data_IF_637692613873
#
_entry.id   IF_637692613873
#
_cell.length_a   1.000
_cell.length_b   1.000
_cell.length_c   1.000
_cell.angle_alpha   90.00
_cell.angle_beta   90.00
_cell.angle_gamma   90.00
#
_symmetry.space_group_name_H-M   'P 1'
#
loop_
_entity.id
_entity.type
_entity.pdbx_description
1 polymer ?
#
# COMPACT_ATOMS: atom_id res chain seq x y z
N UNK A 1 19.99 23.24 -57.80
CA UNK A 1 20.95 22.67 -57.58
C UNK A 1 21.62 23.06 -56.00
N UNK A 2 20.82 23.31 -54.71
CA UNK A 2 20.60 22.72 -53.76
C UNK A 2 21.16 21.44 -53.96
N UNK A 3 21.79 21.68 -52.80
CA UNK A 3 21.33 21.38 -51.08
C UNK A 3 21.63 19.88 -51.08
N UNK A 4 22.55 19.42 -50.02
CA UNK A 4 22.58 19.63 -48.31
C UNK A 4 24.14 18.98 -47.59
N UNK A 5 24.44 19.47 -47.01
CA UNK A 5 25.69 18.89 -46.07
C UNK A 5 24.75 18.64 -44.97
N UNK A 6 24.90 17.35 -44.62
CA UNK A 6 24.41 16.89 -43.30
C UNK A 6 25.67 17.47 -42.42
N UNK A 7 25.32 18.12 -41.03
CA UNK A 7 26.40 18.19 -39.48
C UNK A 7 26.30 17.01 -39.35
N UNK A 8 27.06 16.91 -38.72
CA UNK A 8 27.75 16.05 -37.17
C UNK A 8 26.76 15.86 -36.08
N UNK A 9 26.01 15.11 -35.53
CA UNK A 9 25.46 15.35 -34.38
C UNK A 9 26.35 15.25 -33.40
N UNK A 10 27.28 16.24 -32.65
CA UNK A 10 27.85 15.68 -31.28
C UNK A 10 26.78 15.40 -30.18
N UNK A 11 27.14 13.90 -29.77
CA UNK A 11 26.39 13.73 -28.69
C UNK A 11 27.11 13.94 -27.49
N UNK A 12 25.70 15.28 -26.67
CA UNK A 12 25.97 15.85 -25.24
C UNK A 12 25.58 14.18 -24.34
N UNK A 13 26.73 13.34 -24.00
CA UNK A 13 26.56 12.72 -22.60
C UNK A 13 26.07 13.92 -21.64
N UNK A 14 24.92 14.34 -20.80
CA UNK A 14 24.86 15.08 -19.89
C UNK A 14 24.81 13.39 -18.47
N UNK A 15 25.83 14.21 -18.21
CA UNK A 15 26.32 12.99 -16.33
C UNK A 15 24.78 13.16 -15.49
N UNK A 16 24.11 12.28 -15.31
CA UNK A 16 22.97 12.55 -14.31
C UNK A 16 23.66 12.60 -12.80
N UNK A 17 24.73 12.29 -12.54
CA UNK A 17 25.31 12.40 -11.37
C UNK A 17 26.04 13.91 -10.81
N UNK A 18 26.04 15.07 -12.05
CA UNK A 18 26.69 16.14 -11.44
C UNK A 18 24.87 16.83 -11.31
N UNK A 19 24.18 16.77 -11.62
CA UNK A 19 22.37 17.37 -11.33
C UNK A 19 22.00 17.05 -9.60
N UNK A 20 22.43 15.86 -9.80
CA UNK A 20 22.11 15.59 -8.03
C UNK A 20 23.00 16.29 -7.30
N UNK A 21 24.24 16.22 -7.72
CA UNK A 21 25.16 17.04 -6.96
C UNK A 21 25.17 18.54 -6.30
N UNK A 22 24.95 19.71 -7.61
CA UNK A 22 24.07 20.72 -7.44
C UNK A 22 22.96 21.16 -6.51
N UNK A 23 21.95 19.63 -6.69
CA UNK A 23 20.77 19.69 -5.55
C UNK A 23 21.19 19.51 -4.07
N UNK A 24 22.05 18.30 -3.68
CA UNK A 24 23.20 17.98 -2.45
C UNK A 24 23.34 19.34 -2.07
N UNK A 25 24.06 19.97 -2.83
CA UNK A 25 25.22 21.01 -2.66
C UNK A 25 23.79 22.62 -1.91
N UNK A 26 22.68 22.52 -2.88
CA UNK A 26 21.79 23.92 -2.76
C UNK A 26 21.02 23.06 -1.33
N UNK A 27 21.23 22.11 -0.73
CA UNK A 27 20.11 21.44 0.61
C UNK A 27 20.80 21.34 1.51
N UNK A 28 22.79 21.70 1.07
CA UNK A 28 23.30 21.10 2.51
C UNK A 28 23.93 23.01 2.88
N UNK A 29 23.71 23.71 2.11
CA UNK A 29 24.16 25.41 2.10
C UNK A 29 23.04 25.65 2.87
N UNK A 30 21.87 25.68 2.48
CA UNK A 30 20.73 26.09 3.54
C UNK A 30 20.57 25.63 4.73
N UNK A 31 20.52 24.54 4.90
CA UNK A 31 20.38 23.67 6.38
C UNK A 31 21.51 24.32 7.32
N UNK A 32 22.61 24.57 6.80
CA UNK A 32 23.79 25.56 7.81
C UNK A 32 23.30 26.15 7.97
N UNK A 33 22.85 27.28 7.16
CA UNK A 33 22.71 28.57 7.45
C UNK A 33 21.33 28.63 8.73
N UNK A 34 20.59 27.53 8.90
CA UNK A 34 19.64 27.74 9.94
C UNK A 34 19.84 27.36 11.10
N UNK A 35 21.31 25.94 11.00
CA UNK A 35 22.07 26.53 12.20
C UNK A 35 22.76 26.91 12.95
N UNK A 36 23.14 28.11 12.53
CA UNK A 36 23.64 28.94 12.98
C UNK A 36 23.03 30.48 13.61
N UNK A 37 21.51 29.79 13.27
CA UNK A 37 20.38 31.33 13.64
C UNK A 37 19.86 30.55 14.58
N UNK A 38 20.02 29.34 14.93
CA UNK A 38 19.38 28.23 16.58
C UNK A 38 20.14 28.51 17.69
N UNK A 39 21.70 28.95 17.34
CA UNK A 39 22.55 28.70 18.30
C UNK A 39 22.35 30.19 19.12
N UNK A 40 21.69 30.77 18.84
CA UNK A 40 21.81 32.83 20.17
C UNK A 40 20.66 32.47 20.70
N UNK A 41 19.57 31.84 20.91
CA UNK A 41 19.09 31.85 21.95
C UNK A 41 18.96 30.83 23.10
N UNK A 42 19.59 31.09 23.92
CA UNK A 42 19.94 29.78 25.14
C UNK A 42 20.08 31.24 26.82
N UNK A 43 19.10 31.56 27.28
CA UNK A 43 18.72 32.10 28.27
C UNK A 43 17.17 32.31 28.45
N UNK A 44 17.02 31.57 29.21
CA UNK A 44 16.04 32.14 30.81
C UNK A 44 14.41 30.91 30.40
N UNK A 45 14.83 30.13 31.24
CA UNK A 45 13.53 29.15 31.65
C UNK A 45 12.17 30.35 32.32
N UNK A 46 11.13 30.37 31.67
CA UNK A 46 9.98 30.28 32.66
C UNK A 46 9.12 30.57 31.30
N UNK A 47 8.87 30.81 29.85
CA UNK A 47 8.14 30.96 28.81
C UNK A 47 7.90 29.66 27.86
N UNK A 48 7.38 28.88 28.61
CA UNK A 48 7.11 27.22 28.05
C UNK A 48 6.31 26.28 27.56
N UNK A 49 5.06 27.15 27.25
CA UNK A 49 3.82 26.59 26.57
C UNK A 49 3.04 27.32 25.36
N UNK A 50 3.41 28.66 25.20
CA UNK A 50 2.93 29.56 24.40
C UNK A 50 4.14 29.43 23.06
N UNK A 51 5.27 29.48 22.88
CA UNK A 51 6.37 29.42 22.16
C UNK A 51 6.67 28.62 21.77
N UNK A 52 5.93 27.42 22.44
CA UNK A 52 5.95 26.09 21.40
C UNK A 52 4.68 25.84 20.72
N UNK A 53 4.24 26.00 21.29
CA UNK A 53 2.92 26.05 19.96
C UNK A 53 2.78 27.51 19.15
N UNK A 54 4.21 28.19 19.07
CA UNK A 54 4.31 29.22 17.66
C UNK A 54 5.58 28.50 17.15
N UNK A 55 5.96 27.79 17.73
CA UNK A 55 7.68 27.45 17.05
C UNK A 55 6.77 26.49 16.24
N UNK A 56 5.88 25.57 16.62
CA UNK A 56 5.77 24.43 15.80
C UNK A 56 4.80 24.38 14.93
N UNK A 57 4.14 26.12 14.95
CA UNK A 57 2.96 26.51 13.82
C UNK A 57 3.75 27.24 12.67
N UNK A 58 4.86 27.58 13.17
CA UNK A 58 5.83 28.29 12.00
C UNK A 58 6.61 27.37 11.39
N UNK A 59 7.39 26.10 12.41
CA UNK A 59 7.70 25.20 11.81
C UNK A 59 6.78 24.45 10.86
N UNK A 60 5.51 23.99 10.92
CA UNK A 60 4.28 23.45 10.32
C UNK A 60 4.18 24.60 8.99
N UNK A 61 3.76 26.10 8.88
CA UNK A 61 3.74 26.44 8.04
C UNK A 61 5.03 26.72 7.31
N UNK A 62 5.88 26.58 7.54
CA UNK A 62 7.38 26.75 6.72
C UNK A 62 7.54 25.29 6.13
N UNK A 63 7.00 24.16 6.42
CA UNK A 63 7.14 22.80 5.79
C UNK A 63 6.16 22.92 4.58
N UNK A 64 4.89 23.33 5.01
CA UNK A 64 3.82 23.51 4.46
C UNK A 64 3.95 24.69 3.21
N UNK A 65 4.76 25.50 3.36
CA UNK A 65 4.99 26.65 2.01
C UNK A 65 5.97 25.77 1.30
N UNK A 66 7.05 24.90 2.02
CA UNK A 66 8.19 24.75 1.76
C UNK A 66 8.05 23.26 0.25
N UNK A 67 7.18 22.73 0.67
CA UNK A 67 6.17 21.68 0.02
C UNK A 67 5.32 22.67 -1.09
N UNK A 68 4.92 23.43 -0.65
CA UNK A 68 3.93 24.21 -1.71
C UNK A 68 4.99 24.77 -3.18
N UNK A 69 6.06 25.57 -2.56
CA UNK A 69 7.31 25.62 -2.99
C UNK A 69 7.43 24.76 -4.40
N UNK A 70 8.23 23.92 -3.70
CA UNK A 70 8.29 23.01 -3.98
C UNK A 70 7.83 21.75 -5.43
N UNK A 71 6.00 21.92 -4.69
CA UNK A 71 5.42 21.48 -5.53
C UNK A 71 5.10 22.04 -6.80
N UNK A 72 4.93 23.53 -6.70
CA UNK A 72 4.66 24.27 -7.99
C UNK A 72 6.43 24.11 -8.69
N UNK A 73 7.25 24.13 -8.28
CA UNK A 73 8.70 24.08 -9.15
C UNK A 73 8.89 22.75 -9.71
N UNK A 74 8.40 21.56 -8.88
CA UNK A 74 8.55 20.34 -9.22
C UNK A 74 7.49 20.05 -10.62
N UNK A 75 6.49 20.91 -10.17
CA UNK A 75 5.07 20.43 -11.22
C UNK A 75 6.06 20.82 -13.21
N UNK A 76 6.90 21.59 -13.36
CA UNK A 76 7.16 21.70 -14.63
C UNK A 76 8.31 20.78 -14.82
N UNK A 77 8.98 19.60 -13.63
CA UNK A 77 9.90 18.65 -14.48
C UNK A 77 8.83 17.17 -14.01
N UNK A 78 7.93 17.45 -13.66
CA UNK A 78 6.98 16.52 -13.31
C UNK A 78 6.48 16.04 -14.95
N UNK A 79 5.95 17.31 -16.21
CA UNK A 79 5.58 17.13 -17.50
C UNK A 79 6.69 16.32 -18.22
N UNK A 80 8.05 16.53 -17.76
CA UNK A 80 9.37 15.92 -18.41
C UNK A 80 9.20 14.31 -18.52
N UNK A 81 9.32 14.26 -17.36
CA UNK A 81 8.75 12.79 -16.19
C UNK A 81 7.67 11.93 -17.58
N UNK A 82 6.75 13.02 -17.23
CA UNK A 82 5.14 12.69 -18.23
C UNK A 82 4.95 12.02 -19.73
N UNK A 83 6.15 12.92 -20.49
CA UNK A 83 6.46 13.07 -21.69
C UNK A 83 6.85 11.81 -22.63
N UNK A 84 7.04 11.11 -21.69
CA UNK A 84 7.24 9.64 -22.25
C UNK A 84 6.13 8.47 -21.64
N UNK A 85 5.71 8.13 -20.83
CA UNK A 85 4.92 7.10 -20.93
C UNK A 85 3.55 6.94 -20.60
N UNK A 86 2.98 6.29 -21.82
CA UNK A 86 1.84 5.65 -22.37
C UNK A 86 0.99 5.21 -21.08
N UNK A 87 0.36 6.25 -19.99
CA UNK A 87 -0.63 6.05 -19.03
C UNK A 87 -1.58 4.45 -19.24
N UNK A 88 -1.87 4.57 -20.76
CA UNK A 88 -3.24 3.91 -21.42
C UNK A 88 -2.50 2.41 -21.54
N UNK A 89 -2.36 1.67 -21.11
CA UNK A 89 -2.14 0.00 -21.64
C UNK A 89 -3.04 -0.42 -23.26
N UNK A 90 -1.84 -0.76 -23.60
CA UNK A 90 -2.19 -1.37 -25.14
C UNK A 90 -2.90 -2.75 -24.76
N UNK A 91 -4.05 -3.26 -25.61
CA UNK A 91 -4.20 -4.43 -25.45
C UNK A 91 -3.48 -5.92 -24.95
N UNK A 92 -2.47 -5.98 -25.94
CA UNK A 92 -1.87 -7.24 -25.80
C UNK A 92 -0.16 -7.09 -25.01
N UNK A 93 0.04 -5.56 -24.45
CA UNK A 93 1.28 -5.74 -23.18
C UNK A 93 0.72 -6.68 -22.17
N UNK A 94 1.33 -6.97 -21.53
CA UNK A 94 1.84 -7.70 -20.15
C UNK A 94 2.14 -6.87 -19.01
N UNK A 95 1.54 -6.22 -17.91
CA UNK A 95 2.14 -5.86 -17.06
C UNK A 95 2.19 -6.43 -15.83
N UNK A 96 3.53 -6.48 -15.05
CA UNK A 96 3.59 -6.72 -13.90
C UNK A 96 4.51 -5.55 -12.67
N UNK A 97 3.47 -5.55 -11.84
CA UNK A 97 3.96 -4.11 -11.45
C UNK A 97 5.05 -2.97 -11.79
N UNK A 98 4.18 -2.55 -12.43
CA UNK A 98 5.02 -1.04 -13.36
C UNK A 98 5.73 -1.65 -13.99
N UNK A 99 5.94 -2.68 -14.49
CA UNK A 99 6.98 -3.36 -15.79
C UNK A 99 6.61 -3.76 -16.62
N UNK A 100 6.26 -2.99 -17.99
CA UNK A 100 6.01 -3.48 -19.36
C UNK A 100 6.53 -4.51 -19.81
N UNK A 101 6.15 -5.76 -20.49
CA UNK A 101 6.53 -6.57 -21.09
C UNK A 101 5.62 -6.65 -22.49
N UNK A 102 6.41 -6.77 -23.67
CA UNK A 102 6.06 -6.77 -24.68
C UNK A 102 5.86 -8.40 -25.07
N UNK A 103 4.69 -8.61 -25.34
CA UNK A 103 4.24 -10.15 -26.05
C UNK A 103 4.64 -10.08 -27.80
N UNK A 104 5.85 -11.07 -28.31
CA UNK A 104 5.82 -10.97 -29.38
C UNK A 104 4.57 -11.97 -29.96
N UNK A 105 3.81 -11.54 -30.59
CA UNK A 105 2.44 -12.06 -31.68
C UNK A 105 3.48 -13.39 -32.24
N UNK A 106 2.95 -14.63 -31.49
CA UNK A 106 3.32 -15.88 -32.48
C UNK A 106 3.11 -15.47 -34.05
N UNK A 107 5.20 -15.78 -34.43
CA UNK A 107 4.81 -15.46 -35.60
C UNK A 107 4.21 -16.89 -36.19
N UNK A 108 3.56 -15.97 -37.60
CA UNK A 108 2.70 -17.18 -38.87
C UNK A 108 3.77 -18.34 -39.62
N UNK A 109 4.98 -18.63 -39.04
CA UNK A 109 6.02 -19.85 -39.23
C UNK A 109 5.10 -21.17 -38.38
N UNK A 110 4.76 -22.21 -39.21
CA UNK A 110 4.00 -23.21 -38.68
C UNK A 110 4.96 -24.23 -37.63
N UNK A 111 4.33 -23.25 -35.96
CA UNK A 111 5.34 -24.46 -35.17
C UNK A 111 5.01 -25.81 -35.18
N UNK A 112 6.32 -26.91 -34.71
CA UNK A 112 5.94 -28.18 -35.18
C UNK A 112 4.82 -28.10 -34.28
N UNK A 113 3.80 -29.27 -34.86
CA UNK A 113 2.31 -29.50 -34.22
C UNK A 113 2.93 -30.08 -32.63
N UNK A 114 2.35 -29.08 -31.54
CA UNK A 114 2.42 -30.01 -30.32
C UNK A 114 2.08 -31.60 -29.71
N UNK A 115 2.44 -31.90 -29.64
CA UNK A 115 2.52 -33.13 -28.71
C UNK A 115 0.73 -33.45 -28.17
N UNK A 116 -0.04 -34.21 -28.07
CA UNK A 116 -1.18 -33.99 -27.83
C UNK A 116 -1.29 -34.04 -25.91
N UNK A 117 -0.68 -32.70 -25.29
CA UNK A 117 -1.62 -32.59 -24.04
C UNK A 117 -0.35 -31.16 -23.35
N UNK A 118 -0.69 -29.97 -22.95
CA UNK A 118 -0.53 -28.59 -22.84
C UNK A 118 -0.21 -27.69 -23.56
N UNK A 119 -1.42 -26.89 -24.29
CA UNK A 119 -1.62 -25.71 -24.26
C UNK A 119 -0.61 -24.60 -23.07
N UNK A 120 0.93 -24.63 -22.96
CA UNK A 120 1.46 -24.02 -21.72
C UNK A 120 1.03 -22.27 -22.89
N UNK A 121 0.43 -21.58 -22.46
CA UNK A 121 0.06 -20.19 -22.78
C UNK A 121 2.10 -19.58 -22.18
N UNK A 122 2.70 -19.76 -22.68
CA UNK A 122 4.20 -19.70 -22.46
C UNK A 122 4.43 -18.57 -22.42
N UNK A 123 4.55 -17.79 -20.96
CA UNK A 123 5.03 -16.36 -21.28
C UNK A 123 6.56 -16.43 -21.12
N UNK A 124 6.96 -15.34 -22.25
CA UNK A 124 8.44 -15.02 -21.75
C UNK A 124 9.28 -15.41 -20.63
N UNK A 125 10.46 -15.67 -20.90
CA UNK A 125 11.27 -16.19 -19.43
C UNK A 125 11.49 -14.85 -19.04
N UNK A 126 11.85 -14.26 -19.61
CA UNK A 126 11.83 -12.46 -18.71
C UNK A 126 10.80 -12.33 -17.64
N UNK A 127 9.65 -12.59 -18.14
CA UNK A 127 8.16 -12.79 -17.35
C UNK A 127 8.31 -13.40 -16.16
N UNK A 128 8.63 -15.28 -16.70
CA UNK A 128 8.91 -16.29 -15.80
C UNK A 128 10.00 -15.52 -14.47
N UNK A 129 10.85 -14.78 -14.97
CA UNK A 129 12.10 -14.62 -13.67
C UNK A 129 11.61 -13.51 -13.16
N UNK A 130 10.27 -12.49 -13.44
CA UNK A 130 10.24 -11.52 -12.60
C UNK A 130 9.32 -12.20 -12.25
N UNK A 131 8.35 -12.87 -12.36
CA UNK A 131 7.43 -13.00 -11.27
C UNK A 131 7.50 -14.68 -10.08
N UNK A 132 8.71 -15.17 -10.43
CA UNK A 132 9.59 -16.18 -9.69
C UNK A 132 10.17 -15.32 -8.17
N UNK A 133 10.36 -13.92 -8.72
CA UNK A 133 11.22 -13.24 -7.57
C UNK A 133 10.47 -12.88 -6.45
N UNK A 134 8.87 -12.69 -6.82
CA UNK A 134 8.18 -11.94 -5.72
C UNK A 134 7.70 -13.26 -4.96
N UNK A 135 7.75 -12.73 -3.45
CA UNK A 135 7.56 -13.36 -2.41
C UNK A 135 5.92 -13.97 -2.19
N UNK A 136 5.58 -15.01 -2.02
CA UNK A 136 4.57 -15.64 -2.64
C UNK A 136 4.27 -16.30 -1.42
N UNK A 137 3.19 -15.75 -0.22
CA UNK A 137 2.66 -16.17 1.19
C UNK A 137 1.26 -16.82 0.85
N UNK A 138 2.16 -18.62 1.05
CA UNK A 138 0.38 -19.11 0.95
C UNK A 138 0.28 -19.86 2.34
N UNK A 139 -0.97 -20.79 2.35
CA UNK A 139 -1.40 -21.53 3.69
C UNK A 139 -0.20 -22.12 3.50
N UNK A 140 -0.19 -22.56 4.93
CA UNK A 140 1.11 -23.40 6.37
C UNK A 140 0.14 -23.82 7.17
N UNK A 141 0.86 -24.91 7.37
CA UNK A 141 0.30 -26.31 8.22
C UNK A 141 1.63 -26.66 9.02
N UNK A 142 1.31 -27.68 10.49
CA UNK A 142 2.27 -27.64 11.07
C UNK A 142 3.45 -26.27 11.52
N UNK A 143 2.87 -25.16 11.53
CA UNK A 143 3.19 -24.19 12.31
C UNK A 143 2.89 -24.39 14.17
N UNK A 144 3.16 -23.81 15.14
CA UNK A 144 3.54 -23.94 16.68
C UNK A 144 2.22 -23.17 16.91
N UNK A 145 1.01 -23.65 17.73
CA UNK A 145 -0.61 -23.40 17.82
C UNK A 145 -0.45 -22.25 17.95
N UNK A 146 -1.69 -20.69 17.27
CA UNK A 146 -1.91 -19.46 18.21
C UNK A 146 -2.91 -19.54 18.75
N UNK A 147 -2.47 -19.41 19.99
CA UNK A 147 -3.14 -18.72 21.10
C UNK A 147 -4.02 -17.90 21.13
N UNK A 148 -5.05 -17.99 21.87
CA UNK A 148 -5.68 -19.00 22.79
C UNK A 148 -6.58 -20.75 22.03
N UNK A 149 -6.38 -20.39 20.35
CA UNK A 149 -6.97 -21.89 20.00
C UNK A 149 -5.78 -22.59 19.68
N UNK A 150 -6.11 -23.66 19.49
CA UNK A 150 -5.27 -24.89 18.70
C UNK A 150 -4.93 -24.64 16.99
N UNK A 151 -5.17 -23.72 16.19
CA UNK A 151 -4.65 -23.93 14.62
C UNK A 151 -3.45 -23.91 14.94
N UNK A 152 -3.16 -25.19 14.12
CA UNK A 152 -1.57 -25.21 13.41
C UNK A 152 -1.74 -25.13 11.72
N UNK A 153 -3.00 -24.65 11.45
CA UNK A 153 -3.43 -24.60 10.23
C UNK A 153 -3.56 -23.62 9.74
N UNK A 154 -3.46 -22.51 8.35
CA UNK A 154 -4.45 -21.27 8.20
C UNK A 154 -5.13 -21.96 6.79
N UNK A 155 -5.11 -23.14 6.91
CA UNK A 155 -6.14 -23.48 5.25
C UNK A 155 -7.40 -23.53 5.96
N UNK A 156 -8.28 -22.71 4.79
CA UNK A 156 -9.67 -22.14 4.63
C UNK A 156 -10.18 -21.05 5.53
N UNK A 157 -8.98 -20.37 5.98
CA UNK A 157 -9.67 -19.01 6.70
C UNK A 157 -8.36 -18.03 6.45
N UNK A 158 -7.13 -18.29 6.13
CA UNK A 158 -5.82 -17.15 6.31
C UNK A 158 -5.52 -16.57 4.68
N UNK A 159 -6.77 -16.84 3.89
CA UNK A 159 -6.42 -16.22 2.47
C UNK A 159 -6.06 -15.20 2.43
N UNK A 160 -6.55 -13.98 2.99
CA UNK A 160 -6.57 -12.63 2.79
C UNK A 160 -5.55 -12.13 3.46
N UNK A 161 -4.75 -12.75 4.51
CA UNK A 161 -4.01 -12.11 5.53
C UNK A 161 -2.71 -12.72 4.97
N UNK A 162 -2.65 -13.99 3.95
CA UNK A 162 -1.25 -14.35 3.06
C UNK A 162 -1.41 -13.32 1.93
N UNK A 163 -2.49 -12.80 1.39
CA UNK A 163 -2.55 -11.76 0.15
C UNK A 163 -2.31 -10.43 0.73
N UNK A 164 -2.20 -10.12 1.82
CA UNK A 164 -1.90 -9.04 2.82
C UNK A 164 -0.31 -9.08 2.82
N UNK A 165 0.05 -10.13 3.17
CA UNK A 165 1.45 -10.59 3.66
C UNK A 165 2.26 -10.74 2.17
N UNK A 166 2.00 -11.24 1.19
CA UNK A 166 2.19 -10.77 -0.19
C UNK A 166 2.22 -9.67 -1.05
N UNK A 167 1.55 -8.30 -0.57
CA UNK A 167 1.32 -7.45 -1.15
C UNK A 167 2.57 -7.04 -0.51
N UNK A 168 2.64 -6.91 1.01
CA UNK A 168 3.73 -6.42 2.23
C UNK A 168 5.00 -6.70 1.91
N UNK A 169 5.17 -7.67 1.35
CA UNK A 169 6.20 -8.38 0.96
C UNK A 169 6.72 -7.32 -0.46
N UNK A 170 6.56 -7.53 -0.91
CA UNK A 170 6.25 -6.92 -2.55
C UNK A 170 6.84 -5.51 -2.27
N UNK A 171 6.23 -4.62 -1.32
CA UNK A 171 6.70 -3.60 -0.88
C UNK A 171 8.52 -3.16 -0.06
N UNK A 172 8.26 -4.66 0.87
CA UNK A 172 9.67 -4.44 1.76
C UNK A 172 10.95 -4.84 0.56
N UNK A 173 10.61 -5.45 -0.88
CA UNK A 173 11.27 -5.64 -2.25
C UNK A 173 11.81 -4.58 -2.64
N UNK A 174 10.43 -3.48 -2.70
CA UNK A 174 10.66 -2.54 -3.62
C UNK A 174 11.72 -1.74 -2.61
N UNK A 175 11.18 -1.18 -0.92
CA UNK A 175 12.17 -0.55 -0.18
C UNK A 175 13.74 -1.31 -0.70
N UNK A 176 14.12 -2.42 -0.20
CA UNK A 176 15.26 -3.01 -0.40
C UNK A 176 16.16 -2.86 -1.48
N UNK A 177 15.24 -2.97 -2.78
CA UNK A 177 15.87 -4.06 -3.61
C UNK A 177 15.60 -2.77 -4.72
N UNK A 178 14.71 -2.24 -5.10
CA UNK A 178 14.02 -1.41 -5.81
C UNK A 178 13.31 -2.30 -6.96
N UNK A 179 13.05 -1.79 -8.30
CA UNK A 179 12.10 -2.66 -8.92
C UNK A 179 12.76 -3.41 -10.14
N UNK A 180 14.47 -3.02 -10.23
CA UNK A 180 15.29 -3.30 -11.61
C UNK A 180 16.24 -4.60 -10.81
N UNK A 181 15.84 -4.65 -9.63
CA UNK A 181 16.56 -6.06 -8.89
C UNK A 181 16.62 -7.34 -9.29
N UNK A 182 17.79 -7.45 -9.94
CA UNK A 182 17.95 -9.00 -10.37
C UNK A 182 18.92 -10.00 -9.26
N UNK A 183 17.74 -10.62 -8.79
CA UNK A 183 18.15 -12.00 -7.35
C UNK A 183 19.07 -12.99 -7.47
N UNK A 184 19.86 -12.54 -7.05
CA UNK A 184 21.44 -13.55 -6.99
C UNK A 184 21.47 -13.74 -6.20
N UNK A 185 21.36 -15.77 -5.18
CA UNK A 185 21.87 -16.29 -4.41
C UNK A 185 23.49 -16.42 -4.08
N UNK A 186 24.17 -16.16 -5.14
CA UNK A 186 25.51 -15.71 -4.99
C UNK A 186 26.02 -14.44 -4.12
N UNK A 187 24.94 -13.76 -4.35
CA UNK A 187 25.33 -12.08 -3.65
C UNK A 187 25.04 -12.02 -1.57
N UNK A 188 25.61 -12.73 -0.89
CA UNK A 188 25.56 -12.71 0.51
C UNK A 188 24.88 -11.83 1.22
N UNK A 189 25.28 -10.29 0.35
CA UNK A 189 23.93 -9.29 1.06
C UNK A 189 22.82 -8.95 0.87
N UNK A 190 23.15 -9.18 -0.46
CA UNK A 190 21.44 -9.55 -1.29
C UNK A 190 20.15 -10.51 -0.52
N UNK A 191 21.24 -11.72 -0.19
CA UNK A 191 20.72 -13.23 0.26
C UNK A 191 20.38 -12.71 1.81
N UNK A 192 21.58 -12.06 2.61
CA UNK A 192 20.69 -11.87 4.13
C UNK A 192 19.60 -10.70 4.14
N UNK A 193 19.54 -10.01 3.10
CA UNK A 193 18.69 -9.02 2.93
C UNK A 193 17.35 -9.77 2.96
N UNK A 194 17.25 -10.37 1.94
CA UNK A 194 15.62 -11.60 1.13
C UNK A 194 15.32 -12.23 2.11
N UNK A 195 16.38 -12.53 2.86
CA UNK A 195 15.95 -14.02 4.24
C UNK A 195 15.11 -12.98 5.29
N UNK A 196 16.06 -11.80 5.62
CA UNK A 196 15.39 -10.64 6.83
C UNK A 196 14.14 -10.29 6.01
N UNK A 197 13.63 -10.07 5.00
CA UNK A 197 12.00 -9.77 4.22
C UNK A 197 11.73 -10.92 4.61
N UNK A 198 12.06 -12.17 4.38
CA UNK A 198 10.89 -13.54 4.27
C UNK A 198 10.61 -13.64 5.83
N UNK A 199 11.67 -13.46 6.51
CA UNK A 199 11.62 -13.90 7.77
C UNK A 199 10.43 -13.02 8.84
N UNK A 200 10.21 -11.45 7.97
CA UNK A 200 9.34 -11.04 8.77
C UNK A 200 7.53 -11.69 8.63
N UNK A 201 7.27 -12.63 7.71
CA UNK A 201 6.54 -13.57 7.54
C UNK A 201 6.44 -15.07 7.78
N UNK A 202 7.23 -15.89 8.61
CA UNK A 202 7.23 -17.17 9.15
C UNK A 202 6.34 -17.11 10.33
N UNK A 203 5.57 -18.74 10.01
CA UNK A 203 4.47 -19.09 11.03
C UNK A 203 4.92 -19.11 12.35
N UNK A 204 4.97 -18.48 12.96
CA UNK A 204 5.75 -18.04 14.75
C UNK A 204 5.72 -17.04 15.57
N UNK A 205 5.81 -16.54 16.51
CA UNK A 205 6.04 -15.44 17.56
C UNK A 205 6.94 -14.74 17.76
N UNK A 206 8.36 -15.67 16.76
CA UNK A 206 9.62 -14.93 16.97
C UNK A 206 9.65 -13.11 16.87
N UNK A 207 10.52 -12.21 17.64
CA UNK A 207 10.28 -10.84 17.33
C UNK A 207 10.91 -10.29 16.07
N UNK A 208 11.96 -11.37 14.67
CA UNK A 208 11.13 -10.85 13.49
C UNK A 208 10.82 -11.12 12.94
N UNK A 209 9.27 -12.07 13.22
CA UNK A 209 8.35 -12.64 12.59
C UNK A 209 6.79 -11.16 12.50
N UNK A 210 7.32 -9.97 12.25
CA UNK A 210 6.13 -8.81 12.54
C UNK A 210 5.28 -9.47 12.09
N UNK A 211 4.81 -9.94 10.97
CA UNK A 211 3.63 -9.96 9.97
C UNK A 211 3.39 -11.01 9.94
N UNK A 212 3.59 -12.16 10.84
CA UNK A 212 3.27 -13.59 10.62
C UNK A 212 2.07 -13.41 11.16
N UNK A 213 1.53 -14.62 10.81
CA UNK A 213 -0.17 -15.34 10.68
C UNK A 213 -0.55 -15.16 11.67
N UNK A 214 0.21 -15.81 13.14
CA UNK A 214 -0.32 -15.55 14.66
C UNK A 214 -0.38 -14.06 15.03
N UNK A 215 0.51 -13.28 14.58
CA UNK A 215 0.64 -12.10 15.22
C UNK A 215 -0.32 -11.00 14.59
N UNK A 216 -0.74 -11.85 13.04
CA UNK A 216 -1.83 -10.72 12.16
C UNK A 216 -3.44 -11.67 12.63
N UNK A 217 -3.23 -12.78 13.21
CA UNK A 217 -4.49 -13.41 14.06
C UNK A 217 -5.13 -12.76 15.30
N UNK A 218 -4.07 -12.75 15.88
CA UNK A 218 -3.75 -12.10 17.38
C UNK A 218 -4.47 -11.22 17.29
N UNK A 219 -4.06 -10.03 16.59
CA UNK A 219 -4.39 -8.45 16.49
C UNK A 219 -6.07 -8.51 15.73
N UNK A 220 -5.98 -9.09 15.00
CA UNK A 220 -7.78 -9.18 14.45
C UNK A 220 -8.47 -9.45 15.45
N UNK A 221 -8.00 -10.53 16.51
CA UNK A 221 -9.05 -10.95 17.58
C UNK A 221 -8.99 -9.77 18.88
N UNK A 222 -7.76 -8.78 18.88
CA UNK A 222 -7.78 -8.00 19.92
C UNK A 222 -8.47 -7.05 19.75
N UNK A 223 -8.99 -6.28 18.48
CA UNK A 223 -8.82 -4.59 17.77
C UNK A 223 -10.30 -5.30 17.17
N UNK A 224 -10.61 -5.85 16.37
CA UNK A 224 -12.22 -5.96 15.43
C UNK A 224 -13.12 -7.24 15.84
N UNK A 225 -12.24 -7.89 16.80
CA UNK A 225 -13.20 -9.13 17.41
C UNK A 225 -13.02 -10.30 17.03
N UNK A 226 -12.48 -10.46 15.70
CA UNK A 226 -12.43 -11.86 15.00
C UNK A 226 -11.71 -12.54 15.29
N UNK A 227 -12.53 -13.82 15.76
CA UNK A 227 -11.80 -15.45 16.09
C UNK A 227 -10.85 -15.60 15.52
N UNK A 228 -9.63 -16.35 15.72
CA UNK A 228 -8.92 -16.87 15.26
C UNK A 228 -9.54 -17.86 14.83
N UNK A 229 -9.34 -18.47 13.53
CA UNK A 229 -10.36 -18.96 12.39
C UNK A 229 -10.43 -18.42 11.52
N UNK A 230 -11.33 -17.34 11.92
CA UNK A 230 -12.17 -16.71 10.42
C UNK A 230 -11.72 -15.63 9.73
N UNK A 231 -12.35 -15.43 8.83
CA UNK A 231 -12.22 -15.44 7.37
C UNK A 231 -12.08 -13.57 7.75
N UNK A 232 -10.54 -12.75 7.08
CA UNK A 232 -10.53 -11.64 7.01
C UNK A 232 -10.99 -10.60 5.74
N UNK A 233 -11.44 -9.66 5.71
CA UNK A 233 -11.68 -9.09 4.77
C UNK A 233 -10.21 -8.08 4.41
N UNK A 234 -10.25 -7.39 3.44
CA UNK A 234 -9.24 -6.71 2.70
C UNK A 234 -9.08 -5.18 3.59
N UNK A 235 -10.25 -4.83 4.27
CA UNK A 235 -10.26 -3.67 5.55
C UNK A 235 -9.38 -3.75 6.84
N UNK A 236 -10.04 -4.95 6.80
CA UNK A 236 -9.49 -5.65 8.47
C UNK A 236 -8.02 -6.17 8.34
N UNK A 237 -7.81 -6.61 7.03
CA UNK A 237 -6.31 -7.03 6.81
C UNK A 237 -4.48 -5.77 6.78
N UNK A 238 -5.60 -5.00 5.89
CA UNK A 238 -5.11 -3.78 6.12
C UNK A 238 -4.42 -2.74 7.74
N UNK A 239 -5.80 -2.94 8.22
CA UNK A 239 -5.60 -2.01 9.47
C UNK A 239 -4.92 -3.06 10.62
N UNK A 240 -5.09 -4.76 10.26
CA UNK A 240 -4.01 -5.13 10.98
C UNK A 240 -2.07 -5.16 10.87
N UNK A 241 -2.33 -4.87 9.24
CA UNK A 241 -0.79 -4.61 9.31
C UNK A 241 -0.38 -3.45 9.60
N UNK A 242 -0.89 -2.24 9.32
CA UNK A 242 -0.57 -1.25 10.23
C UNK A 242 0.01 -1.04 11.51
N UNK A 243 -1.31 -2.13 12.20
CA UNK A 243 -0.91 -1.47 13.59
C UNK A 243 0.33 -2.44 14.33
N UNK A 244 0.31 -3.51 13.73
CA UNK A 244 1.71 -4.86 13.90
C UNK A 244 2.88 -3.63 13.56
N UNK A 245 2.83 -2.69 12.42
CA UNK A 245 3.94 -2.32 11.72
C UNK A 245 4.24 -1.25 12.83
N UNK A 246 3.01 -0.34 13.25
CA UNK A 246 3.11 1.25 14.52
C UNK A 246 3.89 0.30 15.54
N UNK A 247 3.60 -1.02 16.49
CA UNK A 247 3.73 -1.54 17.59
C UNK A 247 5.25 -1.85 17.72
N UNK A 248 5.85 -2.36 16.00
CA UNK A 248 7.03 -2.85 16.19
C UNK A 248 7.99 -1.89 15.73
N UNK A 249 7.25 -0.60 15.82
CA UNK A 249 8.04 0.75 15.05
C UNK A 249 8.75 0.78 13.87
N UNK A 250 8.10 0.32 13.31
CA UNK A 250 9.10 -0.86 11.82
C UNK A 250 9.37 0.66 10.57
N UNK A 251 10.44 -0.04 10.48
CA UNK A 251 11.00 0.95 9.45
C UNK A 251 10.43 1.79 8.57
N UNK A 252 9.48 0.78 7.56
CA UNK A 252 8.19 1.47 6.57
C UNK A 252 6.90 1.62 7.46
N UNK A 253 6.66 2.89 6.95
CA UNK A 253 5.52 3.68 7.65
C UNK A 253 4.08 2.85 7.00
N UNK A 254 3.24 2.61 7.92
CA UNK A 254 2.25 1.94 6.54
C UNK A 254 0.63 2.75 6.82
N UNK A 255 0.31 3.67 6.14
CA UNK A 255 -0.74 4.25 6.01
C UNK A 255 -2.18 3.32 5.30
N UNK A 256 -3.09 3.85 5.76
CA UNK A 256 -4.07 3.15 5.41
C UNK A 256 -5.24 3.97 5.28
N UNK A 257 -6.11 4.10 4.31
CA UNK A 257 -7.39 4.99 4.10
C UNK A 257 -8.59 4.19 3.68
N UNK A 258 -9.55 4.52 3.90
CA UNK A 258 -10.67 3.34 3.66
C UNK A 258 -11.62 4.06 3.06
N UNK A 259 -11.76 6.03 2.88
CA UNK A 259 -12.60 6.39 1.89
C UNK A 259 -12.02 6.67 0.74
N UNK A 260 -10.60 6.43 0.50
CA UNK A 260 -9.76 6.19 -0.87
C UNK A 260 -8.96 7.97 -0.49
N UNK A 261 -9.23 8.85 0.39
CA UNK A 261 -8.28 9.96 0.43
C UNK A 261 -7.05 9.89 1.51
N UNK A 262 -6.07 10.19 0.72
CA UNK A 262 -4.69 10.40 1.35
C UNK A 262 -4.48 11.33 2.00
N UNK A 263 -4.36 11.57 3.05
CA UNK A 263 -4.31 13.16 3.70
C UNK A 263 -2.48 13.79 4.11
N UNK A 264 -1.92 14.45 2.89
CA UNK A 264 -0.54 14.63 2.70
C UNK A 264 -0.13 15.19 4.29
N UNK A 265 -0.74 15.68 4.82
CA UNK A 265 -0.71 16.57 6.14
C UNK A 265 -0.18 15.18 6.97
N UNK A 266 -0.35 14.04 6.79
CA UNK A 266 -0.21 12.88 7.73
C UNK A 266 0.80 12.47 7.70
N UNK A 267 1.22 12.51 6.09
CA UNK A 267 2.50 12.02 5.46
C UNK A 267 3.52 13.05 5.48
N UNK A 268 3.89 14.23 5.08
CA UNK A 268 5.03 15.08 5.05
C UNK A 268 5.30 15.87 6.69
N UNK A 269 6.00 15.07 7.15
CA UNK A 269 6.74 15.53 7.96
C UNK A 269 8.28 15.78 8.13
N UNK A 270 8.88 16.39 8.95
CA UNK A 270 10.45 17.23 8.46
C UNK A 270 11.21 16.15 7.87
N UNK A 271 11.30 15.02 8.78
CA UNK A 271 11.65 13.73 8.07
C UNK A 271 10.88 12.52 7.43
N UNK A 272 10.69 12.57 5.67
CA UNK A 272 9.59 11.37 5.40
C UNK A 272 9.99 9.86 5.89
N UNK A 273 9.40 9.48 6.13
CA UNK A 273 9.33 8.03 6.57
C UNK A 273 9.19 6.87 5.37
N UNK A 274 9.94 6.60 4.65
CA UNK A 274 9.75 5.69 3.49
C UNK A 274 8.03 4.71 3.82
N UNK A 275 7.11 4.72 3.10
CA UNK A 275 5.68 4.69 3.10
C UNK A 275 5.13 3.75 2.28
N UNK A 276 4.22 2.37 3.14
CA UNK A 276 3.64 1.57 2.23
C UNK A 276 2.05 2.56 2.65
N UNK A 277 1.07 2.93 1.14
CA UNK A 277 -0.48 3.39 1.38
C UNK A 277 -1.10 2.04 0.95
N UNK A 278 -1.88 1.81 2.11
CA UNK A 278 -3.12 0.45 1.74
C UNK A 278 -4.25 1.36 1.36
N UNK A 279 -4.61 1.33 0.64
CA UNK A 279 -5.97 2.11 0.42
C UNK A 279 -6.96 0.81 -0.33
N UNK A 280 -7.82 0.84 0.97
CA UNK A 280 -9.13 -0.58 0.73
C UNK A 280 -10.31 0.34 0.45
N UNK A 281 -10.68 -0.34 -1.04
CA UNK A 281 -12.16 -0.26 -1.46
C UNK A 281 -13.00 -1.26 -1.77
N UNK A 282 -14.32 -0.84 -1.95
CA UNK A 282 -15.56 -1.59 -1.80
C UNK A 282 -16.11 -1.21 -3.53
N UNK A 283 -15.78 -1.78 -4.49
CA UNK A 283 -15.73 -1.62 -6.20
C UNK A 283 -17.22 -1.88 -6.96
N UNK A 284 -18.05 -2.38 -6.24
CA UNK A 284 -19.46 -2.83 -6.20
C UNK A 284 -19.91 -4.05 -5.66
N UNK A 285 -21.31 -4.44 -5.95
CA UNK A 285 -21.53 -5.00 -4.76
C UNK A 285 -21.43 -6.49 -4.61
N UNK A 286 -21.63 -7.16 -6.28
CA UNK A 286 -21.62 -8.59 -6.22
C UNK A 286 -20.08 -8.83 -7.31
N UNK A 287 -19.85 -8.16 -7.82
CA UNK A 287 -18.94 -7.88 -9.14
C UNK A 287 -18.47 -6.33 -9.21
N UNK A 288 -17.10 -6.05 -9.78
CA UNK A 288 -16.86 -4.72 -9.94
C UNK A 288 -17.43 -3.97 -10.73
N UNK A 289 -18.07 -2.83 -10.48
CA UNK A 289 -18.34 -2.13 -11.83
C UNK A 289 -17.37 -1.67 -12.73
N UNK A 290 -17.26 -2.21 -14.07
CA UNK A 290 -16.34 -2.26 -14.98
C UNK A 290 -15.91 -0.47 -14.84
N UNK A 291 -16.28 0.14 -14.25
CA UNK A 291 -15.91 2.03 -14.65
C UNK A 291 -14.76 1.73 -13.92
N UNK A 292 -14.34 0.84 -12.66
CA UNK A 292 -13.04 1.07 -12.12
C UNK A 292 -12.10 0.21 -12.75
N UNK A 293 -12.31 -0.70 -14.11
CA UNK A 293 -11.16 -1.41 -14.92
C UNK A 293 -9.98 -0.84 -15.08
N UNK A 294 -10.13 0.22 -15.81
CA UNK A 294 -9.07 1.38 -16.40
C UNK A 294 -8.46 1.30 -14.60
N UNK A 295 -9.12 2.02 -14.19
CA UNK A 295 -8.05 2.31 -12.90
C UNK A 295 -7.36 1.33 -12.32
N UNK A 296 -7.73 0.09 -12.08
CA UNK A 296 -7.23 -0.68 -11.63
C UNK A 296 -5.99 -1.42 -12.03
N UNK A 297 -6.36 -1.77 -13.91
CA UNK A 297 -5.10 -1.85 -14.89
C UNK A 297 -4.18 -0.73 -14.65
N UNK A 298 -4.25 0.56 -14.34
CA UNK A 298 -3.44 1.49 -14.37
C UNK A 298 -2.55 1.81 -12.96
N UNK A 299 -3.30 1.50 -11.63
CA UNK A 299 -2.65 1.48 -10.98
C UNK A 299 -1.67 0.40 -10.50
N UNK A 300 -2.15 -0.76 -11.51
CA UNK A 300 -0.64 -2.20 -11.56
C UNK A 300 0.36 -1.26 -12.36
N UNK A 301 0.35 -0.25 -13.22
CA UNK A 301 1.17 -0.26 -14.49
C UNK A 301 2.17 1.40 -13.57
N UNK A 302 1.65 1.98 -12.52
CA UNK A 302 2.40 2.60 -11.36
C UNK A 302 3.79 2.11 -10.82
N UNK A 303 5.03 2.56 -10.98
CA UNK A 303 5.96 2.51 -10.64
C UNK A 303 6.55 2.05 -8.93
N UNK A 304 5.18 2.94 -8.25
CA UNK A 304 5.13 2.98 -6.82
C UNK A 304 3.97 1.57 -6.15
N UNK A 305 3.85 0.76 -7.10
CA UNK A 305 2.67 -0.25 -7.37
C UNK A 305 3.55 -1.14 -6.47
N UNK A 306 2.42 -1.66 -5.58
CA UNK A 306 3.23 -2.67 -4.80
C UNK A 306 1.96 -4.03 -5.22
N UNK A 307 1.23 -3.61 -5.83
CA UNK A 307 -0.23 -4.37 -6.51
C UNK A 307 -1.03 -4.11 -5.39
N UNK A 308 -1.58 -5.41 -5.40
CA UNK A 308 -3.49 -5.70 -5.62
C UNK A 308 -3.80 -6.63 -4.67
N UNK A 309 -4.46 -6.31 -3.27
CA UNK A 309 -4.66 -7.71 -2.66
C UNK A 309 -6.46 -7.82 -2.69
N UNK A 310 -7.22 -8.96 -2.54
CA UNK A 310 -8.62 -8.83 -2.38
C UNK A 310 -9.33 -10.44 -2.85
N UNK A 311 -10.89 -10.00 -2.52
CA UNK A 311 -11.59 -11.31 -2.92
C UNK A 311 -12.16 -11.49 -1.61
N UNK A 312 -13.01 -12.48 -1.88
CA UNK A 312 -14.04 -13.19 -0.86
C UNK A 312 -13.87 -14.22 0.33
N UNK A 313 -14.32 -14.54 1.15
CA UNK A 313 -14.18 -15.53 2.13
C UNK A 313 -13.79 -17.17 1.01
N UNK A 314 -12.60 -17.34 1.44
CA UNK A 314 -12.05 -18.78 1.00
C UNK A 314 -11.18 -18.52 -0.72
N UNK A 315 -11.48 -17.11 -1.19
CA UNK A 315 -11.02 -17.09 -2.70
C UNK A 315 -10.38 -15.68 -2.48
N UNK A 316 -9.60 -15.26 -1.64
CA UNK A 316 -8.71 -14.39 -1.47
C UNK A 316 -7.27 -14.35 -2.35
N UNK A 317 -7.03 -13.30 -3.55
CA UNK A 317 -5.77 -13.60 -4.05
C UNK A 317 -4.81 -12.16 -4.28
N UNK A 318 -3.44 -12.17 -4.55
CA UNK A 318 -2.58 -10.82 -4.81
C UNK A 318 -2.31 -10.71 -6.08
N UNK A 319 -2.94 -9.80 -7.01
CA UNK A 319 -2.76 -9.43 -8.23
C UNK A 319 -1.40 -8.05 -8.65
N UNK A 320 -0.84 -9.18 -9.30
CA UNK A 320 1.05 -8.47 -9.64
C UNK A 320 1.09 -7.62 -10.62
N UNK A 321 -0.26 -8.00 -11.65
CA UNK A 321 -0.36 -6.80 -13.09
C UNK A 321 -1.51 -7.93 -13.83
N UNK A 322 -1.42 -7.84 -15.15
CA UNK A 322 -2.23 -8.17 -16.17
C UNK A 322 -2.15 -8.16 -17.38
N UNK A 323 -2.67 -8.92 -18.13
CA UNK A 323 -2.64 -8.68 -19.60
C UNK A 323 -3.84 -8.93 -20.46
N UNK A 324 -4.25 -7.74 -21.21
CA UNK A 324 -5.49 -7.58 -21.85
C UNK A 324 -6.54 -7.47 -20.92
N UNK A 325 -7.72 -8.03 -20.67
CA UNK A 325 -9.11 -7.89 -19.40
C UNK A 325 -8.34 -8.89 -18.29
N UNK A 326 -7.64 -9.11 -18.24
CA UNK A 326 -7.11 -10.60 -17.13
C UNK A 326 -5.79 -10.56 -16.30
N UNK A 327 -6.47 -10.28 -15.27
CA UNK A 327 -5.29 -10.16 -13.51
C UNK A 327 -4.50 -11.32 -13.68
N UNK A 328 -2.95 -10.83 -13.32
CA UNK A 328 -2.23 -12.28 -13.43
C UNK A 328 -1.95 -12.04 -11.41
N UNK A 329 -1.98 -13.28 -11.30
CA UNK A 329 -1.99 -13.15 -9.36
C UNK A 329 -1.04 -14.31 -9.21
N UNK A 330 -0.84 -14.03 -7.72
CA UNK A 330 -0.37 -15.38 -6.81
C UNK A 330 -1.43 -15.84 -5.86
N UNK A 331 -1.89 -17.09 -5.79
CA UNK A 331 -3.18 -17.93 -5.28
C UNK A 331 -2.45 -18.05 -3.89
N UNK A 332 -2.92 -18.11 -3.21
CA UNK A 332 -2.22 -18.51 -1.03
C UNK A 332 -3.23 -19.80 -1.35
N UNK A 333 -3.59 -20.37 -1.37
CA UNK A 333 -4.37 -21.63 -1.39
C UNK A 333 -3.49 -22.86 -1.31
N UNK A 334 -2.39 -22.93 -1.37
CA UNK A 334 -1.74 -23.94 -1.41
C UNK A 334 -1.14 -23.93 0.25
N UNK A 335 -1.40 -25.09 0.27
CA UNK A 335 -1.16 -25.64 1.85
C UNK A 335 0.14 -26.35 2.09
N UNK A 336 1.54 -25.11 2.43
CA UNK A 336 2.67 -25.96 2.49
C UNK A 336 2.82 -25.98 4.24
N UNK A 337 4.16 -27.14 4.30
CA UNK A 337 4.74 -26.74 5.87
C UNK A 337 5.39 -25.78 6.12
N UNK A 338 5.31 -25.54 7.57
CA UNK A 338 5.93 -23.97 7.83
C UNK A 338 7.18 -24.32 7.83
N UNK A 339 8.08 -23.05 7.25
CA UNK A 339 9.38 -23.42 7.26
C UNK A 339 9.68 -23.15 8.82
N UNK A 340 10.55 -24.05 9.03
CA UNK A 340 11.71 -23.98 9.83
C UNK A 340 12.60 -23.04 10.46
N UNK A 341 12.24 -22.59 11.78
CA UNK A 341 13.58 -21.41 11.96
C UNK A 341 14.96 -22.31 12.57
N UNK A 342 15.81 -21.73 11.65
CA UNK A 342 17.24 -21.96 12.13
C UNK A 342 18.01 -21.62 12.83
N UNK A 343 18.93 -22.05 13.87
CA UNK A 343 19.63 -20.97 14.92
C UNK A 343 20.93 -20.18 14.18
N UNK A 344 21.17 -20.53 13.19
CA UNK A 344 21.89 -19.43 12.61
C UNK A 344 21.52 -18.48 11.92
N UNK A 345 20.22 -18.37 11.71
CA UNK A 345 19.54 -17.29 10.66
C UNK A 345 20.13 -18.06 8.93
N UNK A 346 20.71 -18.43 8.76
CA UNK A 346 21.31 -19.20 7.29
C UNK A 346 20.11 -19.98 6.77
N UNK A 347 19.46 -19.32 5.77
CA UNK A 347 18.82 -19.72 4.65
C UNK A 347 19.17 -20.16 3.27
N UNK A 348 19.10 -21.37 2.65
CA UNK A 348 19.80 -21.50 1.30
C UNK A 348 18.10 -21.42 0.37
N UNK A 349 18.57 -21.31 -0.95
CA UNK A 349 17.11 -21.18 -2.13
C UNK A 349 16.03 -21.73 -1.82
N UNK A 350 16.68 -23.61 -1.36
CA UNK A 350 15.67 -24.64 -1.39
C UNK A 350 15.17 -24.12 -0.11
N UNK A 351 15.57 -23.83 1.00
CA UNK A 351 15.02 -23.55 2.21
C UNK A 351 13.81 -22.86 2.08
N UNK A 352 13.67 -22.04 1.49
CA UNK A 352 12.65 -20.37 1.11
C UNK A 352 11.99 -20.93 -0.29
N UNK A 353 12.41 -22.11 -1.62
CA UNK A 353 11.49 -22.51 -2.66
C UNK A 353 10.12 -22.24 -2.48
N UNK A 354 9.53 -22.59 -1.10
CA UNK A 354 8.25 -22.49 -0.98
C UNK A 354 7.39 -21.13 -0.33
N UNK A 355 8.68 -20.25 -0.97
CA UNK A 355 8.06 -18.69 -1.12
C UNK A 355 7.78 -18.22 -2.31
N UNK A 356 8.21 -18.87 -3.10
CA UNK A 356 8.52 -18.65 -4.54
C UNK A 356 7.15 -19.45 -5.58
N UNK A 357 7.02 -18.27 -6.72
CA UNK A 357 5.84 -18.98 -7.33
C UNK A 357 6.13 -19.38 -8.57
N UNK A 358 6.73 -20.44 -9.22
CA UNK A 358 6.54 -20.68 -11.06
C UNK A 358 6.04 -20.73 -11.65
N UNK A 359 4.37 -20.56 -11.64
CA UNK A 359 3.16 -20.54 -12.23
C UNK A 359 2.30 -19.59 -12.39
N UNK A 360 2.45 -18.34 -13.08
CA UNK A 360 1.50 -17.66 -13.19
C UNK A 360 0.44 -17.91 -13.67
N UNK A 361 -0.86 -17.35 -13.06
CA UNK A 361 -1.91 -17.79 -13.68
C UNK A 361 -2.78 -16.16 -13.75
N UNK A 362 -3.67 -16.45 -14.46
CA UNK A 362 -5.06 -15.28 -15.12
C UNK A 362 -6.36 -15.34 -14.57
N UNK A 363 -6.66 -14.44 -14.60
CA UNK A 363 -8.48 -14.36 -14.21
C UNK A 363 -8.87 -13.24 -14.49
N UNK A 364 -9.89 -13.31 -15.52
CA UNK A 364 -10.49 -12.05 -16.00
C UNK A 364 -11.20 -11.22 -14.78
N UNK A 365 -11.21 -10.10 -15.10
CA UNK A 365 -11.56 -8.83 -13.74
C UNK A 365 -13.09 -8.73 -13.67
N UNK A 366 -14.21 -9.07 -14.57
CA UNK A 366 -15.44 -10.16 -14.22
C UNK A 366 -15.45 -11.07 -13.28
N UNK A 367 -14.42 -11.83 -12.68
CA UNK A 367 -14.60 -12.71 -12.18
C UNK A 367 -13.96 -12.01 -10.91
N UNK A 368 -13.09 -11.76 -10.44
CA UNK A 368 -12.86 -10.88 -8.90
C UNK A 368 -13.68 -10.34 -8.09
N UNK A 369 -13.70 -10.12 -7.19
CA UNK A 369 -14.27 -9.58 -6.16
C UNK A 369 -14.12 -8.10 -6.19
N UNK A 370 -15.06 -7.19 -5.61
CA UNK A 370 -15.26 -5.60 -5.49
C UNK A 370 -14.53 -5.47 -4.22
N UNK A 371 -13.70 -6.61 -3.54
CA UNK A 371 -13.61 -5.88 -2.20
C UNK A 371 -12.37 -5.98 -2.18
N UNK A 372 -10.93 -4.85 -2.16
CA UNK A 372 -9.72 -4.97 -2.58
C UNK A 372 -8.93 -3.64 -1.63
N UNK A 373 -7.73 -4.12 -1.41
CA UNK A 373 -6.57 -3.35 -1.14
C UNK A 373 -5.63 -2.67 -2.00
N UNK A 374 -5.78 -1.50 -2.22
CA UNK A 374 -4.54 -1.51 -3.34
C UNK A 374 -3.08 -0.42 -2.65
N UNK A 375 -1.84 -1.61 -2.98
CA UNK A 375 -0.76 -1.06 -2.32
C UNK A 375 -0.01 -0.15 -3.18
N UNK A 376 0.45 1.19 -3.05
CA UNK A 376 1.74 2.30 -3.14
C UNK A 376 2.86 1.86 -2.46
N UNK A 377 3.95 2.29 -2.47
CA UNK A 377 4.88 2.06 -2.27
C UNK A 377 5.60 3.62 -2.40
N UNK A 378 5.93 4.48 -1.56
CA UNK A 378 6.98 5.60 -1.77
C UNK A 378 8.24 5.91 -0.75
N UNK A 379 9.59 5.46 -1.42
CA UNK A 379 10.56 5.67 -0.85
C UNK A 379 10.79 7.21 -0.20
N UNK A 380 10.24 7.70 -0.33
CA UNK A 380 10.68 9.61 -0.29
C UNK A 380 9.78 10.30 -0.51
N UNK A 381 9.49 11.30 -0.47
CA UNK A 381 8.59 12.68 -0.59
C UNK A 381 8.33 12.71 -2.26
N UNK A 382 9.60 12.58 -2.70
CA UNK A 382 9.82 12.47 -4.46
C UNK A 382 8.63 12.01 -5.14
N UNK A 383 8.62 9.82 -4.64
CA UNK A 383 7.74 9.21 -4.82
C UNK A 383 6.61 9.76 -4.67
N UNK A 384 6.33 9.91 -3.84
CA UNK A 384 4.71 10.11 -2.86
C UNK A 384 4.13 11.83 -3.75
N UNK A 385 4.61 12.51 -3.89
CA UNK A 385 4.31 13.42 -5.42
C UNK A 385 4.05 13.21 -6.69
N UNK A 386 5.26 12.22 -7.07
CA UNK A 386 4.90 11.59 -8.69
C UNK A 386 4.01 10.34 -8.19
N UNK A 387 3.52 10.16 -7.39
CA UNK A 387 1.96 8.92 -7.00
C UNK A 387 0.96 9.78 -7.06
N UNK A 388 1.32 10.52 -6.18
CA UNK A 388 0.06 11.93 -6.44
C UNK A 388 -0.09 12.50 -8.07
N UNK A 389 0.50 12.75 -8.52
CA UNK A 389 0.72 13.62 -10.12
C UNK A 389 0.05 12.46 -10.92
N UNK A 390 0.54 11.11 -10.69
CA UNK A 390 -0.37 9.96 -11.45
C UNK A 390 -1.73 9.87 -11.19
N UNK A 391 -2.01 9.89 -10.26
CA UNK A 391 -3.46 9.60 -9.83
C UNK A 391 -3.90 10.63 -10.06
N UNK A 392 -3.99 11.95 -10.14
CA UNK A 392 -4.78 13.47 -10.40
C UNK A 392 -4.95 12.85 -12.14
N UNK A 393 -3.73 12.48 -12.71
CA UNK A 393 -3.87 12.45 -14.51
C UNK A 393 -4.63 11.41 -14.66
N UNK A 394 -4.35 10.21 -13.95
CA UNK A 394 -5.99 9.24 -14.29
C UNK A 394 -6.96 9.85 -14.38
N UNK A 395 -7.38 11.01 -13.19
CA UNK A 395 -8.42 11.20 -12.51
C UNK A 395 -9.14 12.17 -14.34
N UNK A 396 -8.01 13.12 -14.63
CA UNK A 396 -8.17 13.97 -15.64
C UNK A 396 -8.38 13.36 -17.23
N UNK A 397 -7.75 11.61 -17.39
CA UNK A 397 -7.82 11.12 -18.31
C UNK A 397 -9.71 10.58 -18.24
N UNK A 398 -10.48 10.34 -17.32
CA UNK A 398 -11.63 10.48 -16.68
C UNK A 398 -11.59 9.48 -16.37
N UNK A 399 -10.94 8.30 -15.50
CA UNK A 399 -11.50 7.52 -15.15
C UNK A 399 -11.88 7.71 -13.52
N UNK A 400 -12.29 6.68 -13.07
CA UNK A 400 -12.74 6.88 -11.96
C UNK A 400 -12.25 6.14 -10.76
N UNK A 401 -11.45 7.16 -10.02
CA UNK A 401 -10.26 7.24 -8.97
C UNK A 401 -10.91 6.19 -7.67
N UNK A 402 -9.89 5.10 -7.23
CA UNK A 402 -10.34 4.65 -6.10
C UNK A 402 -9.18 5.01 -5.22
N UNK A 403 -8.01 5.99 -5.45
CA UNK A 403 -7.61 6.60 -4.51
C UNK A 403 -7.37 8.31 -5.11
N UNK A 404 -7.35 9.32 -4.45
CA UNK A 404 -7.08 10.63 -4.41
C UNK A 404 -6.48 11.26 -3.01
N UNK A 405 -5.13 12.38 -3.44
CA UNK A 405 -4.99 12.94 -2.14
C UNK A 405 -5.48 14.38 -1.93
N UNK A 406 -5.44 14.62 -1.15
CA UNK A 406 -6.05 15.82 -0.19
C UNK A 406 -5.40 17.27 -0.74
N UNK A 407 -6.02 18.57 -0.82
CA UNK A 407 -5.36 19.54 -1.57
C UNK A 407 -4.61 20.37 -0.03
N UNK A 408 -5.34 19.91 1.21
CA UNK A 408 -5.30 20.30 2.13
C UNK A 408 -4.10 19.96 3.20
N UNK A 409 -3.37 20.72 3.23
CA UNK A 409 -1.88 20.99 4.52
C UNK A 409 -2.75 21.62 5.86
N UNK A 410 -4.23 21.70 5.62
CA UNK A 410 -4.66 22.47 6.63
C UNK A 410 -4.63 21.63 7.91
N UNK A 411 -4.83 22.68 9.08
CA UNK A 411 -4.63 21.78 10.26
C UNK A 411 -5.70 21.09 11.08
N UNK A 412 -5.34 19.90 11.41
CA UNK A 412 -6.33 18.89 12.37
C UNK A 412 -6.25 20.02 13.46
N UNK A 413 -8.33 20.74 13.65
CA UNK A 413 -8.46 21.57 14.72
C UNK A 413 -8.58 20.33 16.03
N UNK A 414 -7.80 20.66 16.95
CA UNK A 414 -8.40 19.72 17.85
C UNK A 414 -9.62 19.97 18.37
N UNK A 415 -9.97 18.52 18.82
CA UNK A 415 -11.37 18.77 19.30
C UNK A 415 -11.83 18.90 20.51
N UNK A 416 -12.89 20.00 20.22
CA UNK A 416 -13.62 21.16 21.09
C UNK A 416 -14.42 20.52 21.61
N UNK A 417 -14.48 19.74 23.03
CA UNK A 417 -15.35 19.03 23.31
C UNK A 417 -16.51 20.17 23.23
N UNK A 418 -17.65 19.58 23.14
CA UNK A 418 -19.01 20.74 23.51
C UNK A 418 -19.11 21.38 24.53
N UNK A 419 -19.02 22.49 24.69
CA UNK A 419 -19.63 23.32 26.35
C UNK A 419 -20.65 22.84 26.42
N UNK A 420 -20.49 22.63 27.77
CA UNK A 420 -21.85 22.28 28.97
C UNK A 420 -22.77 23.73 28.75
N UNK A 421 -23.70 23.37 28.24
CA UNK A 421 -24.44 24.51 28.61
C UNK A 421 -25.30 25.06 29.91
N UNK A 422 -24.90 25.58 30.43
CA UNK A 422 -25.17 26.38 31.81
C UNK A 422 -26.27 27.47 32.05
N UNK A 423 -27.21 27.46 32.70
CA UNK A 423 -28.60 27.70 32.51
C UNK A 423 -29.26 28.79 31.89
N UNK A 424 -30.05 29.02 31.34
CA UNK A 424 -30.77 30.14 30.50
C UNK A 424 -31.53 30.85 31.73
N UNK A 425 -31.86 32.31 31.95
CA UNK A 425 -32.29 32.78 32.66
C UNK A 425 -33.15 33.32 32.68
N UNK A 426 -34.43 33.57 33.40
CA UNK A 426 -35.73 34.25 33.15
C UNK A 426 -36.23 34.67 32.28
N UNK A 427 -37.15 35.16 32.03
CA UNK A 427 -38.27 36.18 30.90
C UNK A 427 -39.46 35.71 29.92
N UNK A 428 -40.52 35.59 30.52
CA UNK A 428 -41.54 35.23 29.89
C UNK A 428 -42.23 36.68 29.96
N UNK A 429 -43.52 36.85 29.53
CA UNK A 429 -44.75 35.60 29.22
C UNK A 429 -45.60 36.34 28.04
N UNK A 430 -46.23 35.74 27.40
CA UNK A 430 -47.74 35.69 27.26
C UNK A 430 -48.13 34.69 26.14
N UNK A 431 -49.51 34.38 26.83
CA UNK A 431 -50.78 33.74 25.80
C UNK A 431 -50.98 32.49 26.16
N UNK A 432 -52.03 31.71 26.26
CA UNK A 432 -52.56 31.08 27.00
C UNK A 432 -53.75 30.00 25.59
N UNK A 433 -53.47 28.73 25.48
CA UNK A 433 -54.89 27.83 26.08
C UNK A 433 -54.82 26.78 25.94
N UNK A 434 -55.55 26.06 26.87
CA UNK A 434 -55.62 24.45 27.21
C UNK A 434 -55.81 23.39 26.03
N UNK A 435 -55.88 22.54 26.76
CA UNK A 435 -56.31 21.48 26.60
C UNK A 435 -55.90 20.33 27.62
N UNK A 436 -56.04 19.86 28.50
CA UNK A 436 -57.01 19.19 29.27
C UNK A 436 -55.84 17.46 28.96
N UNK A 437 -55.44 17.16 30.18
CA UNK A 437 -55.20 16.02 30.76
C UNK A 437 -56.24 15.67 32.11
N UNK A 438 -56.54 14.34 31.28
CA UNK A 438 -56.74 13.27 32.66
C UNK A 438 -57.37 11.76 32.08
N UNK A 439 -56.79 10.99 33.66
CA UNK A 439 -56.09 10.09 33.94
C UNK A 439 -56.81 8.65 33.89
N UNK A 440 -55.81 7.59 34.41
CA UNK A 440 -56.29 6.24 34.98
C UNK A 440 -56.84 4.96 34.50
N UNK A 441 -55.95 4.63 34.79
CA UNK A 441 -55.60 3.17 35.45
C UNK A 441 -54.84 1.76 34.73
N UNK A 442 -53.55 1.50 34.91
CA UNK A 442 -53.74 0.48 36.23
C UNK A 442 -53.59 -0.94 36.05
N UNK A 443 -52.83 -1.74 36.53
CA UNK A 443 -53.10 -3.37 36.67
C UNK A 443 -53.25 -4.16 35.21
N UNK A 444 -52.32 -5.25 35.08
CA UNK A 444 -51.78 -6.14 36.11
C UNK A 444 -51.61 -6.91 34.93
N UNK A 445 -50.54 -8.04 35.51
CA UNK A 445 -50.40 -9.36 35.21
C UNK A 445 -49.96 -10.46 33.48
N UNK A 446 -49.29 -10.36 32.89
CA UNK A 446 -48.86 -12.24 33.44
C UNK A 446 -47.59 -12.80 32.74
N UNK A 447 -47.15 -13.81 33.60
CA UNK A 447 -45.85 -14.89 33.72
C UNK A 447 -46.00 -15.68 32.57
N UNK A 448 -45.02 -16.23 32.13
CA UNK A 448 -44.90 -17.68 31.10
C UNK A 448 -43.65 -17.56 30.19
N UNK A 449 -42.80 -17.91 30.37
CA UNK A 449 -41.70 -19.17 30.49
C UNK A 449 -42.13 -20.34 28.84
N UNK A 450 -40.93 -20.75 28.46
CA UNK A 450 -39.93 -21.79 28.31
C UNK A 450 -39.39 -21.78 27.22
N UNK A 451 -37.76 -21.73 27.79
CA UNK A 451 -37.08 -22.78 27.64
C UNK A 451 -36.46 -22.94 26.34
#
# INVERSE_FOLDING_TARGET
>A
MTDTGTPEAEEHHHNDSDQHSELDAAITFKTTALADHTADHTADHTADLATDSYLTANLRNHVVNTLREWYVLATDSISTLLEGRVLSPQPTDLWLLGRRYELTPATSEPEPEPEPGWLTNAYPEAVLADFRRLIWCTYRSQYPPIAPSAFTSDAGWGCMLRAGQTLLAQALQLHYFGRDWAFDWGDEEKQTKYVSIVRQFFDDFAPSSVFSIHRMASRGKQREGKDIGQWFGPFGTAAVIRELAMDAQHELRIYTTTDGVVHLADLCQDDFQPTLILAASMLGTDHINPLYYPFIQAALTLPQSAGIAGGRPSSALYFAGFSGDELVYLDPHYTRPAVARRPDDHYSQSDLESYSCDSPRRIPLPRIDPCMVFGFYCRDLTELIDLRARIDMLADEGMLAIVSFDNDFSPAQPNVLPESDGPEDAGGPSDASEVVLDPDSASDEEWVTDL
#
